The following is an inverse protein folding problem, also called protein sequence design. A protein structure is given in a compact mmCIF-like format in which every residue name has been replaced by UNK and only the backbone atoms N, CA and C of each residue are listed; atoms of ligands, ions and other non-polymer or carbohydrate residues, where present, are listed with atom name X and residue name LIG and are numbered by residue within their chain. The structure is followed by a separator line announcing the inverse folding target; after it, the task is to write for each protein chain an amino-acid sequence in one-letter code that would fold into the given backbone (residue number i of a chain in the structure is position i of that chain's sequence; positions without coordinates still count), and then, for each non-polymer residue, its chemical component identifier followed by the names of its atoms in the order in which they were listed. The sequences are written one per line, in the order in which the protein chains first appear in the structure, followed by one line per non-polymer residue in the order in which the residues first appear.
data_IF_557330754295
#
_entry.id   IF_557330754295
#
_cell.length_a   1.000
_cell.length_b   1.000
_cell.length_c   1.000
_cell.angle_alpha   90.00
_cell.angle_beta   90.00
_cell.angle_gamma   90.00
#
_symmetry.space_group_name_H-M   'P 1'
#
loop_
_entity.id
_entity.type
_entity.pdbx_description
1 polymer ?
#
# COMPACT_ATOMS: atom_id res chain seq x y z
N UNK A 1 5.23 16.00 -6.77
CA UNK A 1 5.58 16.00 -5.33
C UNK A 1 4.17 15.84 -4.68
N UNK A 2 4.23 15.20 -3.22
CA UNK A 2 3.37 14.96 -2.63
C UNK A 2 3.42 15.82 -1.75
N UNK A 3 2.16 16.58 -1.08
CA UNK A 3 1.79 17.73 -0.22
C UNK A 3 1.49 16.92 1.28
N UNK A 4 0.74 15.77 1.05
CA UNK A 4 0.41 15.08 2.21
C UNK A 4 1.00 14.66 2.97
N UNK A 5 2.67 14.21 2.31
CA UNK A 5 3.63 13.33 3.16
C UNK A 5 3.23 11.69 3.07
N UNK A 6 2.42 11.65 1.65
CA UNK A 6 2.21 10.18 1.48
C UNK A 6 2.33 9.67 0.28
N UNK A 7 3.44 9.09 -0.33
CA UNK A 7 3.99 8.74 -1.71
C UNK A 7 4.04 7.51 -1.99
N UNK A 8 3.62 6.54 -2.64
CA UNK A 8 3.61 5.23 -3.13
C UNK A 8 3.98 5.06 -4.41
N UNK A 9 4.68 4.62 -4.97
CA UNK A 9 4.74 4.20 -6.23
C UNK A 9 5.29 2.30 -6.27
N UNK A 10 4.25 1.47 -6.69
CA UNK A 10 4.61 0.46 -7.01
C UNK A 10 4.38 -0.11 -8.59
N UNK A 11 5.27 -1.06 -8.69
CA UNK A 11 5.14 -1.68 -10.55
C UNK A 11 5.61 -3.16 -10.62
N UNK A 12 4.25 -4.19 -10.66
CA UNK A 12 4.49 -5.61 -10.45
C UNK A 12 3.74 -6.24 -11.12
N UNK A 13 2.92 -7.02 -11.35
CA UNK A 13 2.37 -8.14 -12.42
C UNK A 13 0.98 -8.47 -10.84
N UNK A 14 -0.25 -8.31 -11.66
CA UNK A 14 -1.71 -8.87 -10.96
C UNK A 14 -1.38 -10.01 -10.97
N UNK A 15 -2.05 -10.31 -9.90
CA UNK A 15 -1.84 -11.92 -9.39
C UNK A 15 -3.48 -12.72 -9.68
N UNK A 16 -4.41 -11.64 -10.06
CA UNK A 16 -5.91 -12.02 -9.80
C UNK A 16 -6.51 -10.85 -10.91
N UNK A 17 -7.83 -11.13 -10.95
CA UNK A 17 -8.67 -9.79 -11.83
C UNK A 17 -8.97 -9.47 -10.66
N UNK A 18 -9.27 -8.11 -10.49
CA UNK A 18 -9.81 -6.93 -9.93
C UNK A 18 -11.41 -7.57 -9.17
N UNK A 19 -11.59 -7.04 -7.74
CA UNK A 19 -13.09 -7.61 -7.55
C UNK A 19 -13.52 -6.21 -7.46
N UNK A 20 -15.10 -6.03 -6.79
CA UNK A 20 -15.50 -4.82 -6.54
C UNK A 20 -15.41 -5.25 -4.82
N UNK A 21 -14.92 -3.54 -4.88
CA UNK A 21 -14.48 -3.78 -3.31
C UNK A 21 -15.88 -2.97 -2.52
N UNK A 22 -16.20 -1.31 -2.93
CA UNK A 22 -16.76 -0.29 -2.28
C UNK A 22 -17.05 0.60 -3.01
N UNK A 23 -18.18 1.49 -2.81
CA UNK A 23 -18.44 2.81 -3.31
C UNK A 23 -18.59 3.83 -2.79
N UNK A 24 -18.07 5.29 -2.87
CA UNK A 24 -18.40 6.47 -2.49
C UNK A 24 -18.49 7.74 -3.39
N UNK A 25 -19.64 8.20 -3.13
CA UNK A 25 -19.81 9.37 -3.67
C UNK A 25 -20.24 8.89 -5.17
N UNK A 26 -20.82 7.38 -6.03
CA UNK A 26 -20.79 6.88 -6.89
C UNK A 26 -19.71 6.76 -7.68
N UNK A 27 -18.72 6.84 -6.59
CA UNK A 27 -16.90 6.45 -7.43
C UNK A 27 -16.93 4.74 -7.08
N UNK A 28 -17.03 4.15 -7.49
CA UNK A 28 -16.84 2.26 -7.45
C UNK A 28 -14.96 2.09 -7.50
N UNK A 29 -14.85 1.44 -6.42
CA UNK A 29 -13.22 0.91 -6.25
C UNK A 29 -13.34 -0.32 -6.47
N UNK A 30 -11.87 -0.90 -6.86
CA UNK A 30 -11.89 -2.55 -7.02
C UNK A 30 -10.60 -2.85 -6.02
N UNK A 31 -10.44 -4.07 -5.38
CA UNK A 31 -9.47 -4.53 -5.15
C UNK A 31 -8.42 -5.33 -5.94
N UNK A 32 -7.85 -5.57 -5.62
CA UNK A 32 -6.43 -6.93 -6.45
C UNK A 32 -5.52 -7.16 -5.69
N UNK A 33 -4.48 -8.10 -5.90
CA UNK A 33 -3.47 -7.88 -5.69
C UNK A 33 -2.34 -7.78 -6.79
N UNK A 34 -0.76 -7.15 -6.12
CA UNK A 34 0.29 -6.69 -7.37
C UNK A 34 1.19 -7.59 -6.63
N UNK A 35 1.71 -8.45 -7.21
CA UNK A 35 3.51 -9.29 -7.19
C UNK A 35 3.98 -8.52 -7.49
N UNK A 36 4.82 -7.55 -6.38
CA UNK A 36 6.14 -6.52 -6.45
C UNK A 36 7.71 -7.42 -6.35
N UNK A 37 8.30 -7.27 -7.01
CA UNK A 37 9.81 -7.71 -6.73
C UNK A 37 10.22 -7.31 -6.02
N UNK A 38 11.47 -8.05 -5.07
CA UNK A 38 12.25 -7.63 -4.51
C UNK A 38 13.99 -7.12 -4.88
N UNK A 39 14.26 -6.66 -4.62
CA UNK A 39 15.89 -6.57 -5.37
C UNK A 39 16.66 -7.93 -4.95
N UNK A 40 16.14 -8.46 -4.11
CA UNK A 40 16.64 -10.43 -3.76
C UNK A 40 15.99 -11.22 -4.66
N UNK A 41 15.23 -11.30 -5.50
CA UNK A 41 14.68 -11.60 -6.22
C UNK A 41 13.14 -12.72 -5.61
N UNK A 42 12.46 -12.28 -4.32
CA UNK A 42 11.55 -12.32 -4.12
C UNK A 42 10.62 -11.55 -4.34
N UNK A 43 9.33 -12.03 -4.01
CA UNK A 43 8.44 -11.20 -4.44
C UNK A 43 7.07 -10.92 -3.14
N UNK A 44 6.68 -10.16 -3.25
CA UNK A 44 6.13 -9.53 -2.08
C UNK A 44 4.44 -9.10 -2.79
N UNK A 45 3.57 -9.92 -2.22
CA UNK A 45 2.11 -9.38 -2.41
C UNK A 45 1.82 -8.37 -1.95
N UNK A 46 1.08 -7.65 -2.40
CA UNK A 46 0.80 -6.35 -2.00
C UNK A 46 -0.90 -6.22 -2.54
N UNK A 47 -1.69 -5.73 -1.65
CA UNK A 47 -3.03 -5.46 -1.96
C UNK A 47 -3.54 -3.96 -2.41
N UNK A 48 -4.02 -3.80 -3.53
CA UNK A 48 -4.02 -2.36 -4.41
C UNK A 48 -5.65 -2.01 -3.78
N UNK A 49 -6.04 -0.72 -4.25
CA UNK A 49 -7.66 -0.55 -4.18
C UNK A 49 -7.15 0.77 -5.97
N UNK A 50 -7.87 0.27 -6.57
CA UNK A 50 -8.19 0.80 -8.05
C UNK A 50 -9.47 1.37 -8.16
N UNK A 51 -9.57 3.04 -8.57
CA UNK A 51 -11.15 3.36 -8.90
C UNK A 51 -10.86 2.81 -10.42
N UNK A 52 -12.78 2.64 -10.29
CA UNK A 52 -13.18 2.32 -11.89
C UNK A 52 -12.80 3.59 -13.20
N UNK A 53 -12.19 4.53 -12.77
CA UNK A 53 -12.42 5.38 -13.12
C UNK A 53 -11.33 5.56 -13.95
N UNK A 54 -10.02 4.54 -13.06
CA UNK A 54 -8.66 4.50 -13.53
C UNK A 54 -8.64 3.34 -14.48
N UNK A 55 -9.46 2.69 -14.58
CA UNK A 55 -9.54 0.96 -15.27
C UNK A 55 -9.78 0.85 -16.78
N UNK A 56 -10.88 2.28 -16.72
CA UNK A 56 -11.86 2.91 -18.23
C UNK A 56 -10.46 2.53 -18.75
N UNK A 57 -9.62 2.99 -19.23
CA UNK A 57 -8.25 3.20 -20.25
C UNK A 57 -7.58 2.30 -20.04
N UNK A 58 -7.00 1.45 -18.67
CA UNK A 58 -6.22 0.35 -18.76
C UNK A 58 -6.78 -0.77 -18.13
N UNK A 59 -7.45 -1.87 -19.21
CA UNK A 59 -8.08 -2.72 -18.59
C UNK A 59 -6.95 -3.61 -17.47
N UNK A 60 -7.86 -4.08 -16.25
CA UNK A 60 -6.49 -4.95 -15.75
C UNK A 60 -6.88 -6.42 -15.59
N UNK A 61 -6.33 -7.43 -15.89
CA UNK A 61 -6.44 -9.05 -15.71
C UNK A 61 -5.51 -9.09 -15.13
N UNK A 62 -5.63 -10.82 -14.41
CA UNK A 62 -4.57 -11.54 -14.13
C UNK A 62 -3.67 -11.70 -15.19
N UNK A 63 -2.91 -11.29 -14.59
CA UNK A 63 -1.05 -11.58 -15.39
C UNK A 63 -0.45 -9.86 -16.00
N UNK A 64 -1.58 -8.92 -16.15
CA UNK A 64 -0.83 -7.81 -16.65
C UNK A 64 -0.22 -6.95 -15.61
N UNK A 65 0.75 -6.50 -16.27
CA UNK A 65 2.09 -5.43 -15.69
C UNK A 65 1.31 -4.29 -15.19
N UNK A 66 1.30 -3.91 -14.20
CA UNK A 66 1.14 -2.32 -13.57
C UNK A 66 1.80 -1.67 -13.13
N UNK A 67 1.93 -0.84 -12.98
CA UNK A 67 2.39 0.36 -12.28
C UNK A 67 1.76 1.47 -12.18
N UNK A 68 1.56 1.86 -10.69
CA UNK A 68 0.18 3.43 -10.27
C UNK A 68 0.72 3.80 -9.18
N UNK A 69 1.00 4.71 -9.05
CA UNK A 69 1.61 6.16 -8.35
C UNK A 69 0.47 6.23 -7.10
N UNK A 70 0.38 6.33 -6.13
CA UNK A 70 -0.66 6.72 -4.93
C UNK A 70 -0.15 6.92 -3.98
N UNK A 71 -0.73 6.32 -2.70
CA UNK A 71 -0.70 6.82 -1.10
C UNK A 71 -1.02 5.06 -0.54
N UNK A 72 -0.31 5.22 -0.04
CA UNK A 72 -0.65 3.96 1.68
C UNK A 72 -1.76 4.14 1.98
N UNK A 73 -2.83 3.75 2.34
CA UNK A 73 -3.79 3.82 3.57
C UNK A 73 -4.29 2.49 4.24
N UNK A 74 -5.08 3.31 5.32
CA UNK A 74 -5.09 1.93 6.33
C UNK A 74 -6.75 1.87 6.81
N UNK A 75 -7.36 0.75 6.89
CA UNK A 75 -8.68 0.92 7.28
C UNK A 75 -8.77 0.19 8.48
N UNK A 76 -10.04 -0.09 9.15
CA UNK A 76 -10.05 -1.20 10.00
C UNK A 76 -11.00 -2.41 9.34
N UNK A 77 -10.97 -3.52 9.36
CA UNK A 77 -11.70 -4.52 8.81
C UNK A 77 -12.20 -5.40 10.52
N UNK A 78 -13.70 -6.09 10.39
CA UNK A 78 -13.43 -6.67 10.90
C UNK A 78 -13.73 -8.62 10.66
N UNK A 79 -12.99 -8.91 11.29
CA UNK A 79 -12.80 -10.51 10.32
C UNK A 79 -12.81 -11.51 11.40
N UNK A 80 -14.18 -12.35 11.45
CA UNK A 80 -13.85 -13.64 12.51
C UNK A 80 -14.32 -13.12 14.04
N UNK A 81 -14.87 -12.01 14.00
CA UNK A 81 -15.22 -10.89 15.14
C UNK A 81 -13.91 -10.05 16.02
N UNK A 82 -13.06 -9.82 15.20
CA UNK A 82 -12.40 -9.35 15.88
C UNK A 82 -11.35 -8.07 14.76
N UNK A 83 -11.34 -6.75 14.91
CA UNK A 83 -10.93 -5.45 14.59
C UNK A 83 -9.81 -6.00 13.94
N UNK A 84 -9.08 -5.79 12.53
CA UNK A 84 -7.89 -6.09 12.22
C UNK A 84 -7.56 -4.27 11.13
N UNK A 85 -6.49 -4.06 11.32
CA UNK A 85 -5.65 -3.04 10.98
C UNK A 85 -5.37 -3.53 9.21
N UNK A 86 -5.88 -3.12 8.20
CA UNK A 86 -5.74 -3.37 6.91
C UNK A 86 -4.67 -2.07 6.37
N UNK A 87 -3.69 -2.36 5.33
CA UNK A 87 -2.88 -1.50 4.76
C UNK A 87 -3.01 -2.06 3.45
N UNK A 88 -3.67 -1.16 2.59
CA UNK A 88 -3.74 -0.53 1.11
C UNK A 88 -2.39 -0.30 -0.12
N UNK A 89 -2.27 -0.13 -0.95
CA UNK A 89 -1.74 0.50 -1.79
C UNK A 89 -2.97 0.99 -2.61
N UNK A 90 -3.90 2.77 -2.58
CA UNK A 90 -4.47 3.31 -3.07
C UNK A 90 -3.60 4.30 -4.10
N UNK A 91 -4.16 3.47 -5.62
CA UNK A 91 -4.09 3.85 -6.72
C UNK A 91 -4.28 5.18 -7.08
N UNK A 92 -3.98 6.59 -7.28
CA UNK A 92 -4.20 7.81 -8.01
C UNK A 92 -4.11 7.92 -9.42
N UNK A 93 -3.01 7.38 -10.01
CA UNK A 93 -2.32 7.38 -11.29
C UNK A 93 -2.15 6.06 -11.38
N UNK A 94 -2.05 5.65 -12.71
CA UNK A 94 -1.62 4.36 -13.70
C UNK A 94 -0.58 5.62 -14.44
N UNK A 95 0.70 4.44 -14.43
CA UNK A 95 2.00 4.91 -15.10
C UNK A 95 2.47 3.90 -15.84
N UNK A 96 3.04 4.37 -16.93
CA UNK A 96 3.89 2.79 -18.07
C UNK A 96 4.58 2.02 -16.26
N UNK A 97 4.26 0.87 -16.69
CA UNK A 97 5.30 0.22 -15.78
C UNK A 97 6.68 -0.49 -16.59
N UNK A 98 6.89 0.15 -18.16
CA UNK A 98 8.06 -0.80 -18.61
C UNK A 98 9.39 -0.20 -18.36
N UNK A 99 9.54 1.22 -17.88
CA UNK A 99 10.94 1.68 -17.27
C UNK A 99 10.85 2.03 -16.48
N UNK A 100 10.47 1.11 -15.42
CA UNK A 100 10.17 1.04 -14.12
C UNK A 100 12.07 0.44 -13.24
N UNK A 101 12.54 1.03 -12.95
CA UNK A 101 14.21 0.43 -12.09
C UNK A 101 13.68 0.44 -10.72
N UNK A 102 12.82 1.14 -9.85
CA UNK A 102 12.57 1.23 -8.96
C UNK A 102 10.99 0.68 -8.35
N UNK A 103 11.01 0.01 -8.49
CA UNK A 103 8.97 -1.03 -8.11
C UNK A 103 8.56 -0.53 -6.86
N UNK A 104 9.20 -0.31 -6.13
CA UNK A 104 8.74 0.06 -4.63
C UNK A 104 9.49 0.69 -4.22
N UNK A 105 8.87 1.91 -3.86
CA UNK A 105 9.13 3.04 -3.31
C UNK A 105 7.81 3.50 -2.42
N UNK A 106 8.08 3.89 -1.37
CA UNK A 106 7.19 4.37 -0.77
C UNK A 106 8.06 5.87 0.33
N UNK A 107 7.39 6.80 0.28
CA UNK A 107 7.64 8.31 1.37
C UNK A 107 6.41 8.61 2.24
N UNK A 108 6.65 8.27 3.29
CA UNK A 108 5.69 8.89 4.56
C UNK A 108 6.35 9.77 5.18
N UNK A 109 5.23 11.00 5.43
CA UNK A 109 5.75 11.82 6.49
C UNK A 109 4.73 12.02 7.97
N UNK A 110 5.03 11.81 8.86
CA UNK A 110 3.82 11.40 9.68
C UNK A 110 4.21 11.79 11.44
N UNK A 111 3.53 11.70 12.32
CA UNK A 111 3.58 11.55 13.99
C UNK A 111 3.38 9.87 14.10
N UNK A 112 4.35 10.14 15.02
CA UNK A 112 4.50 8.98 16.29
C UNK A 112 3.63 8.56 16.92
N UNK A 113 2.08 8.02 16.77
CA UNK A 113 1.18 8.20 17.76
C UNK A 113 1.41 7.70 19.09
N UNK A 114 2.10 6.31 19.41
CA UNK A 114 2.17 5.80 20.03
C UNK A 114 4.33 5.76 20.64
N UNK A 115 4.56 5.46 21.99
CA UNK A 115 6.12 4.70 21.71
C UNK A 115 6.59 3.65 21.06
N UNK A 116 7.76 3.55 20.24
CA UNK A 116 8.12 2.64 19.51
C UNK A 116 8.18 1.49 20.67
N UNK A 117 7.94 0.48 20.12
CA UNK A 117 8.61 -1.29 20.89
C UNK A 117 9.68 -1.46 19.97
N UNK A 118 10.03 -2.07 21.30
CA UNK A 118 11.76 -2.21 20.51
C UNK A 118 11.46 -4.23 21.25
N UNK A 119 12.29 -4.87 20.63
CA UNK A 119 12.84 -6.29 20.19
C UNK A 119 13.46 -6.98 19.98
N UNK A 120 13.93 -8.31 20.24
CA UNK A 120 15.11 -8.71 19.55
C UNK A 120 14.93 -10.12 18.62
N UNK A 121 15.20 -10.55 18.04
CA UNK A 121 14.38 -11.43 17.45
C UNK A 121 15.54 -12.61 18.07
N UNK A 122 14.82 -14.36 17.84
CA UNK A 122 16.10 -15.24 18.05
C UNK A 122 17.28 -15.54 17.31
N UNK A 123 17.34 -14.29 16.03
CA UNK A 123 18.63 -14.50 15.58
C UNK A 123 19.50 -13.08 16.17
N UNK A 124 19.09 -12.70 16.96
CA UNK A 124 19.87 -11.47 17.49
C UNK A 124 19.77 -10.46 16.62
N UNK A 125 18.57 -9.91 16.01
CA UNK A 125 18.11 -8.68 15.10
C UNK A 125 17.76 -7.88 15.95
N UNK A 126 18.05 -6.47 15.86
CA UNK A 126 17.02 -5.95 16.44
C UNK A 126 16.19 -5.01 15.91
N UNK A 127 14.78 -4.97 16.20
CA UNK A 127 13.87 -4.36 15.68
C UNK A 127 13.13 -3.19 16.33
N UNK A 128 12.81 -2.38 16.23
CA UNK A 128 11.92 -0.95 16.43
C UNK A 128 10.85 -0.93 15.96
N UNK A 129 9.34 -1.55 16.64
CA UNK A 129 8.09 -1.33 16.00
C UNK A 129 7.59 -0.01 16.13
N UNK A 130 6.95 0.52 15.22
CA UNK A 130 6.47 2.20 15.22
C UNK A 130 5.29 1.99 14.35
N UNK A 131 4.32 3.37 14.88
CA UNK A 131 2.85 3.18 13.71
C UNK A 131 3.52 5.02 14.18
N UNK A 132 2.83 5.00 12.87
CA UNK A 132 3.11 6.28 12.25
C UNK A 132 1.74 6.99 11.71
N UNK A 133 0.92 7.98 12.30
CA UNK A 133 -0.21 8.74 12.00
C UNK A 133 0.38 9.39 10.63
N UNK A 134 -0.68 9.17 9.56
CA UNK A 134 -0.24 9.98 8.45
C UNK A 134 -1.31 10.65 8.29
N UNK A 135 -1.40 12.07 7.78
CA UNK A 135 -2.72 12.81 7.67
C UNK A 135 -2.99 12.39 6.40
N UNK A 136 -4.35 12.65 6.14
CA UNK A 136 -5.01 12.71 5.17
C UNK A 136 -5.82 13.89 4.93
N UNK A 137 -6.34 14.10 3.29
CA UNK A 137 -7.53 15.51 3.20
C UNK A 137 -8.52 15.45 3.98
N UNK A 138 -9.07 16.07 4.50
CA UNK A 138 -10.48 16.41 5.34
C UNK A 138 -10.53 15.76 6.61
N UNK A 139 -9.25 15.67 7.42
CA UNK A 139 -9.36 15.91 8.65
C UNK A 139 -9.24 13.86 8.89
N UNK A 140 -8.74 13.74 8.37
CA UNK A 140 -8.33 11.87 8.26
C UNK A 140 -7.44 11.42 8.42
N UNK A 141 -6.91 10.09 9.36
CA UNK A 141 -5.54 9.93 9.58
C UNK A 141 -5.49 8.65 8.99
N UNK A 142 -3.92 8.18 8.73
CA UNK A 142 -3.86 6.51 8.13
C UNK A 142 -3.15 6.27 9.39
N UNK A 143 -3.08 4.92 9.39
CA UNK A 143 -2.30 4.50 10.65
C UNK A 143 -1.32 3.35 10.27
N UNK A 144 -0.03 3.72 9.92
CA UNK A 144 0.97 2.58 8.90
C UNK A 144 1.74 2.71 10.12
N UNK A 145 1.73 0.83 10.30
CA UNK A 145 2.53 0.38 11.00
C UNK A 145 4.05 0.38 10.07
N UNK A 146 4.92 0.16 11.34
CA UNK A 146 6.58 -0.09 10.48
C UNK A 146 7.27 -0.46 11.32
N UNK A 147 8.34 -1.24 10.70
CA UNK A 147 9.08 -1.79 11.52
C UNK A 147 11.13 -1.98 11.08
N UNK A 148 11.71 -1.01 11.55
CA UNK A 148 12.77 -1.40 11.42
C UNK A 148 13.77 -2.33 12.17
N UNK A 149 14.86 -2.13 11.10
CA UNK A 149 15.65 -3.08 11.69
C UNK A 149 16.92 -2.92 11.30
N UNK A 150 17.68 -2.74 12.36
CA UNK A 150 19.31 -2.48 12.66
C UNK A 150 19.70 -3.44 12.04
N UNK A 151 20.51 -3.42 10.73
CA UNK A 151 21.68 -4.07 9.94
C UNK A 151 23.23 -3.75 10.66
#
# INVERSE_FOLDING_TARGET
MEENGNFLHLSGVLTDNPVYGHEVFGEKFYYATLSVPRLSGAEDLLPITVSERLMDDTPLTIGSKLALDGQLRSYNKVIEGAGRLLITGFAQHLVDPDSDENPNQVQLTGALCKLPSYRTTPFGREIADLMLAVNRAYGKSDYIPLSLIHI
#
